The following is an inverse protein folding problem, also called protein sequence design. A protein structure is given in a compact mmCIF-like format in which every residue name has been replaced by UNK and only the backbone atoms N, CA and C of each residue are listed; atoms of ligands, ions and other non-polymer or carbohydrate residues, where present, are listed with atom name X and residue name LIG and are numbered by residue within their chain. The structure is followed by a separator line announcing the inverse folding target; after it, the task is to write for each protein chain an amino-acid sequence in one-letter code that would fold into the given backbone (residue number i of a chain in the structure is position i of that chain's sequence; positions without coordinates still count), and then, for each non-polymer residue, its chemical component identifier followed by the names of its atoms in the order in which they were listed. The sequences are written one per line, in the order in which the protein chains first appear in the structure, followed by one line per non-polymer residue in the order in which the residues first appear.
data_IF_228992261436
#
_entry.id   IF_228992261436
#
_cell.length_a   1.000
_cell.length_b   1.000
_cell.length_c   1.000
_cell.angle_alpha   90.00
_cell.angle_beta   90.00
_cell.angle_gamma   90.00
#
_symmetry.space_group_name_H-M   'P 1'
#
loop_
_entity.id
_entity.type
_entity.pdbx_description
1 polymer ?
#
# COMPACT_ATOMS: atom_id res chain seq x y z
N UNK A 1 11.49 10.75 -13.26
CA UNK A 1 11.52 8.92 -13.65
C UNK A 1 10.52 8.61 -12.82
N UNK A 2 9.19 8.56 -13.58
CA UNK A 2 7.82 7.52 -13.10
C UNK A 2 7.92 6.37 -12.36
N UNK A 3 8.43 5.74 -11.31
CA UNK A 3 8.27 4.43 -11.12
C UNK A 3 7.14 3.44 -11.08
N UNK A 4 7.33 2.36 -11.46
CA UNK A 4 5.99 1.70 -11.58
C UNK A 4 6.56 0.63 -11.21
N UNK A 5 5.53 -0.47 -10.36
CA UNK A 5 6.23 -1.83 -10.00
C UNK A 5 4.98 -2.36 -8.73
N UNK A 6 5.35 -3.12 -8.01
CA UNK A 6 4.60 -3.74 -7.17
C UNK A 6 5.11 -4.02 -5.80
N UNK A 7 4.64 -3.44 -4.64
CA UNK A 7 5.16 -4.15 -3.23
C UNK A 7 4.26 -4.77 -2.04
N UNK A 8 4.81 -5.96 -2.44
CA UNK A 8 4.13 -7.38 -1.68
C UNK A 8 4.60 -7.13 -0.11
N UNK A 9 3.02 -6.29 0.56
CA UNK A 9 3.17 -5.72 2.18
C UNK A 9 2.81 -6.59 2.50
N UNK A 10 3.21 -7.55 3.69
CA UNK A 10 2.66 -7.83 4.69
C UNK A 10 2.03 -6.85 5.64
N UNK A 11 0.37 -7.05 5.59
CA UNK A 11 -0.16 -6.21 6.61
C UNK A 11 -0.33 -6.00 7.60
N UNK A 12 -0.07 -5.46 8.89
CA UNK A 12 -0.49 -6.30 10.32
C UNK A 12 -1.74 -6.13 10.53
N UNK A 13 -2.33 -5.88 11.35
CA UNK A 13 -3.44 -6.39 12.21
C UNK A 13 -3.48 -5.14 13.05
N UNK A 14 -4.95 -4.50 12.88
CA UNK A 14 -4.85 -3.03 13.76
C UNK A 14 -4.50 -1.86 12.66
N UNK A 15 -4.19 -2.10 11.25
CA UNK A 15 -3.72 -0.75 10.17
C UNK A 15 -4.80 -1.20 9.16
N UNK A 16 -5.37 0.00 8.79
CA UNK A 16 -6.25 -0.01 7.45
C UNK A 16 -5.36 -0.09 6.26
N UNK A 17 -5.94 -0.92 5.47
CA UNK A 17 -5.10 -1.07 3.96
C UNK A 17 -4.77 0.41 3.78
N UNK A 18 -5.83 1.56 3.23
CA UNK A 18 -5.51 2.71 3.20
C UNK A 18 -4.57 3.42 3.85
N UNK A 19 -3.80 2.90 5.11
CA UNK A 19 -3.12 3.97 5.82
C UNK A 19 -1.75 2.69 5.21
N UNK A 20 -1.22 2.06 4.55
CA UNK A 20 -0.25 1.33 4.03
C UNK A 20 -0.02 2.17 2.69
N UNK A 21 -1.44 2.17 2.03
CA UNK A 21 -1.23 2.96 0.62
C UNK A 21 -0.35 4.72 1.00
N UNK A 22 -1.12 5.27 1.99
CA UNK A 22 -0.38 6.71 2.56
C UNK A 22 0.84 6.75 2.86
N UNK A 23 1.35 5.48 3.99
CA UNK A 23 2.67 5.30 3.71
C UNK A 23 3.55 4.75 3.17
N UNK A 24 3.37 4.47 2.01
CA UNK A 24 3.78 4.08 0.70
C UNK A 24 3.99 4.98 -0.38
N UNK A 25 2.86 5.96 -0.73
CA UNK A 25 2.55 7.06 -1.04
C UNK A 25 4.25 8.12 -0.26
N UNK A 26 3.92 8.41 1.10
CA UNK A 26 4.84 9.53 1.82
C UNK A 26 6.24 9.19 1.54
N UNK A 27 6.58 7.96 1.30
CA UNK A 27 7.83 7.22 1.11
C UNK A 27 8.82 8.12 -0.20
N UNK A 28 7.77 7.58 -1.66
CA UNK A 28 7.50 7.53 -2.64
C UNK A 28 7.52 9.07 -3.12
N UNK A 29 7.08 9.98 -2.47
CA UNK A 29 6.42 10.73 -2.93
C UNK A 29 5.19 11.26 -3.49
N UNK A 30 4.32 12.52 -3.18
CA UNK A 30 2.99 12.41 -3.24
C UNK A 30 2.79 12.68 -4.43
N UNK A 31 3.56 12.67 -5.93
CA UNK A 31 3.04 12.86 -6.74
C UNK A 31 3.11 11.79 -7.78
N UNK A 32 3.62 10.37 -7.00
CA UNK A 32 2.77 8.96 -6.96
C UNK A 32 1.91 8.69 -7.38
N UNK A 33 1.55 7.72 -7.80
CA UNK A 33 -0.08 6.78 -7.63
C UNK A 33 0.17 5.90 -7.07
N UNK A 34 -0.15 5.92 -5.82
CA UNK A 34 -0.03 4.27 -4.99
C UNK A 34 -1.72 3.68 -4.72
N UNK A 35 -1.95 2.79 -4.39
CA UNK A 35 -2.97 1.80 -4.66
C UNK A 35 -3.14 0.36 -4.27
N UNK A 36 -3.95 -0.36 -3.64
CA UNK A 36 -4.28 -1.57 -2.98
C UNK A 36 -4.41 -2.90 -3.95
N UNK A 37 -4.45 -3.65 -4.49
CA UNK A 37 -5.04 -4.67 -5.34
C UNK A 37 -6.40 -5.43 -4.32
N UNK A 38 -6.51 -4.57 -3.01
CA UNK A 38 -8.10 -5.55 -2.44
C UNK A 38 -7.67 -4.96 -1.47
N UNK A 39 -8.98 -4.13 -0.34
CA UNK A 39 -9.04 -4.33 0.80
C UNK A 39 -8.97 -5.13 1.95
N UNK A 40 -7.57 -5.38 2.67
CA UNK A 40 -8.17 -6.33 3.81
C UNK A 40 -8.52 -5.58 5.05
N UNK A 41 -9.91 -6.02 6.12
CA UNK A 41 -9.98 -5.19 7.28
C UNK A 41 -8.97 -5.02 7.92
N UNK A 42 -9.50 -4.10 8.73
CA UNK A 42 -8.45 -3.54 9.90
C UNK A 42 -8.27 -4.59 10.87
N UNK A 43 -8.95 -5.23 10.96
CA UNK A 43 -8.64 -7.05 11.92
C UNK A 43 -7.64 -7.98 10.95
N UNK A 44 -7.75 -8.09 10.12
CA UNK A 44 -6.92 -9.03 9.24
C UNK A 44 -5.20 -8.76 9.22
N UNK A 45 -4.81 -9.79 8.51
CA UNK A 45 -3.53 -9.46 8.57
C UNK A 45 -3.06 -10.14 7.39
N UNK A 46 -1.89 -10.20 6.47
CA UNK A 46 -1.08 -10.85 5.31
C UNK A 46 -1.13 -10.13 4.09
N UNK A 47 -1.08 -10.54 3.05
CA UNK A 47 -0.79 -10.16 1.75
C UNK A 47 -1.55 -8.93 1.23
N UNK A 48 -1.30 -7.81 1.67
CA UNK A 48 -1.58 -6.81 0.86
C UNK A 48 -0.47 -6.64 -0.45
N UNK A 49 -0.94 -6.35 -1.51
CA UNK A 49 -0.42 -6.13 -2.88
C UNK A 49 -0.59 -4.83 -2.99
N UNK A 50 0.72 -3.74 -2.89
CA UNK A 50 0.70 -2.66 -2.99
C UNK A 50 1.21 -2.32 -4.67
N UNK A 51 0.41 -1.23 -5.40
CA UNK A 51 0.34 -0.85 -6.92
C UNK A 51 0.99 0.63 -6.85
N UNK A 52 2.23 0.27 -7.44
CA UNK A 52 2.97 1.98 -7.67
C UNK A 52 2.72 2.16 -9.04
N UNK A 53 2.41 3.40 -9.54
CA UNK A 53 2.69 4.23 -10.91
C UNK A 53 1.40 5.01 -11.11
#
# INVERSE_FOLDING_TARGET
MLKTGLLLLNKPTDMRSTKCVELVRNKLGRKTKVGHGGTLDSTASGLLIILVG
#
